data_IF_444484735335
#
_entry.id   IF_444484735335
#
_cell.length_a   1.000
_cell.length_b   1.000
_cell.length_c   1.000
_cell.angle_alpha   90.00
_cell.angle_beta   90.00
_cell.angle_gamma   90.00
#
_symmetry.space_group_name_H-M   'P 1'
#
loop_
_entity.id
_entity.type
_entity.pdbx_description
1 polymer ?
#
# COMPACT_ATOMS: atom_id res chain seq x y z
N UNK A 1 -32.81 -34.52 72.86
CA UNK A 1 -32.15 -34.29 72.44
C UNK A 1 -31.90 -32.89 71.22
N UNK A 2 -30.92 -32.23 72.00
CA UNK A 2 -30.96 -30.78 70.64
C UNK A 2 -29.95 -30.72 69.97
N UNK A 3 -30.15 -30.81 68.63
CA UNK A 3 -28.95 -30.74 67.27
C UNK A 3 -28.44 -29.30 67.51
N UNK A 4 -27.40 -28.45 67.97
CA UNK A 4 -27.03 -27.19 67.54
C UNK A 4 -26.96 -27.49 65.91
N UNK A 5 -27.85 -25.94 65.25
CA UNK A 5 -27.49 -26.17 63.54
C UNK A 5 -26.07 -25.93 63.30
N UNK A 6 -25.25 -25.94 62.21
CA UNK A 6 -24.28 -25.99 62.19
C UNK A 6 -23.72 -24.39 61.51
N UNK A 7 -23.48 -23.94 62.21
CA UNK A 7 -22.33 -22.46 61.85
C UNK A 7 -21.71 -22.84 60.56
N UNK A 8 -21.97 -23.38 59.20
CA UNK A 8 -20.90 -23.43 58.26
C UNK A 8 -21.32 -23.12 56.58
N UNK A 9 -21.96 -21.61 56.38
CA UNK A 9 -21.69 -21.25 55.28
C UNK A 9 -20.81 -20.01 55.13
N UNK A 10 -20.67 -19.60 56.16
CA UNK A 10 -19.81 -17.43 55.50
C UNK A 10 -18.67 -18.06 55.27
N UNK A 11 -17.49 -19.26 55.75
CA UNK A 11 -16.26 -19.12 55.44
C UNK A 11 -16.29 -19.55 53.76
N UNK A 12 -17.28 -20.86 53.59
CA UNK A 12 -16.36 -21.69 52.37
C UNK A 12 -17.38 -20.54 51.12
N UNK A 13 -17.93 -19.11 51.36
CA UNK A 13 -18.42 -17.95 50.25
C UNK A 13 -17.56 -17.65 50.30
N UNK A 14 -17.05 -17.02 51.35
CA UNK A 14 -15.84 -16.10 51.79
C UNK A 14 -14.77 -16.43 50.75
N UNK A 15 -13.93 -17.92 51.17
CA UNK A 15 -13.08 -18.38 50.42
C UNK A 15 -13.95 -19.33 48.71
N UNK A 16 -14.77 -19.37 48.08
CA UNK A 16 -14.91 -18.87 46.84
C UNK A 16 -14.93 -17.87 46.27
N UNK A 17 -15.58 -16.44 47.06
CA UNK A 17 -15.55 -15.00 46.07
C UNK A 17 -13.71 -15.02 46.66
N UNK A 18 -13.11 -14.99 47.19
CA UNK A 18 -11.60 -14.79 46.85
C UNK A 18 -10.42 -15.74 45.73
N UNK A 19 -11.09 -16.85 45.52
CA UNK A 19 -10.49 -17.65 45.11
C UNK A 19 -11.38 -17.17 43.59
N UNK A 20 -12.88 -16.73 42.96
CA UNK A 20 -13.16 -15.96 41.90
C UNK A 20 -13.00 -14.80 41.98
N UNK A 21 -12.23 -13.50 42.49
CA UNK A 21 -11.79 -12.66 42.61
C UNK A 21 -10.12 -12.62 42.26
N UNK A 22 -9.37 -13.60 43.08
CA UNK A 22 -7.92 -14.17 42.48
C UNK A 22 -7.72 -14.45 41.52
N UNK A 23 -9.12 -15.35 40.30
CA UNK A 23 -9.24 -16.38 39.11
C UNK A 23 -9.23 -14.80 38.44
N UNK A 24 -10.10 -14.10 38.27
CA UNK A 24 -10.25 -12.95 37.76
C UNK A 24 -9.25 -11.81 37.43
N UNK A 25 -8.64 -12.04 38.65
CA UNK A 25 -7.03 -10.51 38.36
C UNK A 25 -6.02 -11.28 37.81
N UNK A 26 -6.31 -12.74 37.76
CA UNK A 26 -4.97 -13.88 37.56
C UNK A 26 -5.28 -13.62 35.90
N UNK A 27 -6.57 -13.56 35.21
CA UNK A 27 -7.10 -13.69 34.32
C UNK A 27 -6.54 -12.28 32.95
N UNK A 28 -7.15 -11.10 34.38
CA UNK A 28 -7.10 -10.25 33.52
C UNK A 28 -5.36 -9.96 33.50
N UNK A 29 -4.66 -10.20 34.22
CA UNK A 29 -2.84 -10.38 34.78
C UNK A 29 -2.24 -10.91 32.83
N UNK A 30 -2.52 -12.15 33.06
CA UNK A 30 -2.32 -12.65 31.48
C UNK A 30 -2.74 -12.79 30.57
N UNK A 31 -3.94 -11.83 30.27
CA UNK A 31 -4.43 -10.71 29.14
C UNK A 31 -3.54 -9.54 29.33
N UNK A 32 -3.54 -9.09 30.14
CA UNK A 32 -2.63 -7.53 30.04
C UNK A 32 -0.98 -8.02 30.06
N UNK A 33 -0.98 -9.06 30.36
CA UNK A 33 0.68 -9.14 30.24
C UNK A 33 1.13 -10.52 28.77
N UNK A 34 -0.09 -10.14 27.82
CA UNK A 34 -0.03 -10.87 26.85
C UNK A 34 0.84 -13.02 26.87
N UNK A 35 0.56 -13.33 28.16
CA UNK A 35 1.48 -14.31 28.59
C UNK A 35 1.14 -15.53 27.84
N UNK A 36 2.05 -16.20 27.15
CA UNK A 36 1.18 -17.25 25.85
C UNK A 36 0.61 -17.17 24.55
N UNK A 37 0.31 -15.46 24.66
CA UNK A 37 -0.32 -15.12 23.71
C UNK A 37 -1.88 -15.25 23.92
N UNK A 38 -2.10 -15.41 25.28
CA UNK A 38 -3.33 -15.07 25.73
C UNK A 38 -4.31 -13.58 25.40
N UNK A 39 -3.40 -12.58 25.41
CA UNK A 39 -3.95 -10.95 25.25
C UNK A 39 -4.36 -11.17 23.44
N UNK A 40 -3.10 -11.74 23.11
CA UNK A 40 -3.78 -11.74 21.61
C UNK A 40 -5.36 -12.49 20.92
N UNK A 41 -5.31 -13.63 21.49
CA UNK A 41 -6.15 -14.60 21.63
C UNK A 41 -7.65 -13.86 22.30
N UNK A 42 -7.58 -12.98 23.12
CA UNK A 42 -8.60 -12.50 23.48
C UNK A 42 -8.72 -11.20 22.62
N UNK A 43 -8.25 -10.37 22.12
CA UNK A 43 -8.30 -9.49 21.23
C UNK A 43 -9.03 -9.67 19.90
N UNK A 44 -8.51 -11.05 19.33
CA UNK A 44 -9.03 -11.91 18.12
C UNK A 44 -10.86 -12.36 18.39
N UNK A 45 -10.99 -12.33 19.67
CA UNK A 45 -11.99 -12.89 20.04
C UNK A 45 -12.88 -11.82 20.22
N UNK A 46 -12.53 -10.87 20.89
CA UNK A 46 -13.21 -9.70 21.47
C UNK A 46 -13.79 -8.98 19.87
N UNK A 47 -12.46 -8.59 18.42
CA UNK A 47 -13.04 -8.51 17.68
C UNK A 47 -13.77 -9.08 16.65
N UNK A 48 -13.86 -10.71 16.83
CA UNK A 48 -14.87 -11.34 16.01
C UNK A 48 -16.54 -11.23 16.71
N UNK A 49 -16.71 -11.29 18.04
CA UNK A 49 -17.77 -10.84 18.60
C UNK A 49 -18.21 -9.32 18.30
N UNK A 50 -17.23 -8.27 17.74
CA UNK A 50 -17.71 -6.78 17.24
C UNK A 50 -18.05 -7.00 15.98
N UNK A 51 -17.31 -7.78 14.90
CA UNK A 51 -17.91 -8.26 13.45
C UNK A 51 -18.82 -8.47 13.30
N UNK A 52 -19.54 -9.76 14.30
CA UNK A 52 -21.27 -10.28 14.27
C UNK A 52 -22.02 -8.97 14.93
N UNK A 53 -21.38 -8.45 15.90
CA UNK A 53 -22.78 -7.53 16.54
C UNK A 53 -23.06 -6.18 16.02
N UNK A 54 -21.65 -5.73 14.80
CA UNK A 54 -21.66 -4.59 14.01
C UNK A 54 -20.71 -4.70 12.90
N UNK A 55 -21.60 -5.70 11.53
CA UNK A 55 -20.51 -5.63 10.75
C UNK A 55 -20.46 -4.40 10.15
N UNK A 56 -19.31 -4.54 9.31
CA UNK A 56 -18.57 -3.30 8.33
C UNK A 56 -20.19 -3.28 7.40
N UNK A 57 -20.34 -1.92 7.04
CA UNK A 57 -21.40 -1.85 5.97
C UNK A 57 -21.03 -2.23 4.48
N UNK A 58 -22.18 -3.49 4.04
CA UNK A 58 -22.02 -3.45 2.59
C UNK A 58 -22.49 -2.40 1.91
N UNK A 59 -21.65 -1.83 1.65
CA UNK A 59 -21.54 -0.21 0.24
C UNK A 59 -20.75 -0.18 -0.62
N UNK A 60 -21.33 0.27 -2.28
CA UNK A 60 -19.88 0.37 -2.87
C UNK A 60 -18.88 1.01 -2.96
N UNK A 61 -17.75 0.51 -3.25
CA UNK A 61 -16.32 1.53 -2.96
C UNK A 61 -15.72 1.38 -4.00
N UNK A 62 -14.24 2.01 -3.95
CA UNK A 62 -13.51 2.00 -5.05
C UNK A 62 -12.80 0.30 -5.12
N UNK A 63 -13.02 0.06 -6.98
CA UNK A 63 -12.35 -1.12 -7.39
C UNK A 63 -11.18 -1.05 -7.50
N UNK A 64 -10.35 -2.09 -7.09
CA UNK A 64 -9.24 -2.53 -7.60
C UNK A 64 -9.20 -2.81 -8.96
N UNK A 65 -8.17 -2.20 -9.78
CA UNK A 65 -7.61 -2.16 -11.03
C UNK A 65 -6.39 -3.52 -11.13
N UNK A 66 -7.15 -4.73 -11.70
CA UNK A 66 -6.39 -5.55 -12.18
C UNK A 66 -5.31 -5.15 -13.44
N UNK A 67 -3.64 -5.10 -13.30
CA UNK A 67 -2.78 -4.88 -14.26
C UNK A 67 -2.19 -6.00 -14.71
N UNK A 68 -2.83 -6.10 -16.03
CA UNK A 68 -2.02 -7.10 -16.69
C UNK A 68 -0.58 -6.82 -17.51
N UNK A 69 0.71 -7.44 -17.09
CA UNK A 69 2.01 -6.70 -18.10
C UNK A 69 1.60 -6.65 -19.30
N UNK A 70 2.21 -5.75 -19.40
CA UNK A 70 2.73 -4.91 -20.84
C UNK A 70 3.45 -6.06 -22.04
N UNK A 71 3.09 -6.70 -22.82
CA UNK A 71 3.95 -7.81 -23.75
C UNK A 71 5.35 -6.92 -23.98
N UNK A 72 6.53 -8.04 -23.31
CA UNK A 72 7.57 -7.63 -23.75
C UNK A 72 7.65 -7.81 -25.13
N UNK A 73 7.78 -6.68 -26.06
CA UNK A 73 8.02 -6.88 -27.12
C UNK A 73 10.06 -7.69 -27.23
N UNK A 74 9.96 -8.92 -27.36
CA UNK A 74 11.09 -9.45 -28.04
C UNK A 74 11.90 -8.60 -28.96
N UNK A 75 12.87 -7.95 -29.19
CA UNK A 75 13.00 -7.22 -30.55
C UNK A 75 13.23 -8.07 -31.74
N UNK A 76 12.35 -7.85 -32.56
CA UNK A 76 12.11 -8.69 -34.31
C UNK A 76 13.36 -8.69 -34.35
N UNK A 77 13.93 -9.72 -35.03
CA UNK A 77 15.27 -9.91 -36.01
C UNK A 77 15.00 -8.72 -37.08
N UNK A 78 15.83 -7.90 -37.03
CA UNK A 78 15.50 -6.82 -38.23
C UNK A 78 15.43 -8.00 -39.17
N UNK A 79 14.33 -7.17 -40.24
CA UNK A 79 14.25 -7.51 -41.70
C UNK A 79 15.00 -7.24 -42.42
N UNK A 80 16.41 -8.36 -43.04
CA UNK A 80 17.20 -7.70 -43.90
C UNK A 80 16.33 -7.64 -44.66
N UNK A 81 16.36 -6.26 -45.27
CA UNK A 81 15.41 -5.73 -46.36
C UNK A 81 16.52 -6.12 -47.69
N UNK A 82 16.27 -6.96 -48.93
CA UNK A 82 16.99 -6.98 -49.97
C UNK A 82 17.07 -6.06 -50.78
N UNK A 83 18.50 -6.26 -51.74
CA UNK A 83 18.57 -5.14 -52.24
C UNK A 83 17.69 -4.03 -53.23
N UNK A 84 17.69 -3.23 -53.11
CA UNK A 84 16.84 -2.72 -54.09
C UNK A 84 17.01 -3.08 -55.54
N UNK A 85 16.16 -3.98 -55.90
CA UNK A 85 16.27 -4.35 -57.75
C UNK A 85 15.67 -3.46 -58.78
N UNK A 86 16.94 -2.82 -59.38
CA UNK A 86 16.42 -1.96 -60.60
C UNK A 86 15.46 -1.79 -61.56
N UNK A 87 14.26 -0.93 -61.49
CA UNK A 87 13.20 -1.37 -62.40
C UNK A 87 13.57 -0.41 -63.87
N UNK A 88 13.97 -1.61 -64.76
CA UNK A 88 13.98 -0.81 -66.24
C UNK A 88 13.15 0.33 -66.64
N UNK A 89 13.49 1.30 -67.35
CA UNK A 89 12.56 2.34 -67.48
C UNK A 89 11.97 2.32 -68.62
N UNK A 90 10.88 2.52 -68.80
CA UNK A 90 10.06 2.62 -70.40
C UNK A 90 10.52 4.22 -70.50
N UNK A 91 10.06 4.89 -71.95
CA UNK A 91 10.18 6.37 -72.61
C UNK A 91 8.88 6.67 -72.60
N UNK A 92 8.94 7.99 -71.99
CA UNK A 92 7.87 8.98 -72.37
C UNK A 92 6.41 9.07 -71.11
N UNK A 93 6.65 10.36 -70.41
CA UNK A 93 5.57 11.28 -70.28
C UNK A 93 6.29 12.03 -69.08
N UNK A 94 5.86 13.14 -69.42
CA UNK A 94 6.29 14.49 -68.34
C UNK A 94 5.16 14.51 -67.29
N UNK A 95 5.96 14.11 -66.09
CA UNK A 95 4.58 14.41 -64.90
C UNK A 95 5.40 15.45 -64.34
N UNK A 96 4.46 16.46 -63.54
CA UNK A 96 4.77 17.79 -62.79
C UNK A 96 5.62 16.84 -61.86
N UNK A 97 6.24 18.30 -61.53
CA UNK A 97 7.47 18.68 -60.10
C UNK A 97 6.92 18.27 -59.02
N UNK A 98 7.04 17.14 -58.43
CA UNK A 98 6.59 16.92 -56.71
C UNK A 98 7.52 17.51 -56.20
N UNK A 99 7.23 18.51 -55.23
CA UNK A 99 8.24 18.90 -53.90
C UNK A 99 8.90 17.98 -53.12
N UNK A 100 10.24 18.65 -52.47
CA UNK A 100 10.73 17.63 -52.39
C UNK A 100 10.04 17.12 -50.62
N UNK A 101 9.57 15.79 -50.31
CA UNK A 101 8.77 15.38 -49.24
C UNK A 101 10.26 15.29 -48.34
N UNK A 102 10.40 16.53 -47.02
CA UNK A 102 11.32 16.57 -46.58
C UNK A 102 11.39 15.29 -45.44
N UNK A 103 12.10 14.02 -45.73
CA UNK A 103 12.39 13.50 -44.87
C UNK A 103 12.59 13.51 -42.96
N UNK A 104 11.43 12.56 -42.67
CA UNK A 104 11.57 13.05 -41.14
C UNK A 104 12.90 12.80 -40.62
N UNK A 105 13.83 14.22 -39.81
CA UNK A 105 15.17 13.88 -39.46
C UNK A 105 14.92 12.88 -37.98
N UNK A 106 15.70 11.46 -37.68
CA UNK A 106 15.75 10.48 -36.88
C UNK A 106 15.37 11.35 -35.83
N UNK A 107 14.34 10.90 -34.84
CA UNK A 107 14.74 11.53 -33.31
C UNK A 107 15.25 10.49 -32.92
N UNK A 108 16.69 11.08 -31.64
CA UNK A 108 17.58 10.44 -30.84
C UNK A 108 16.80 9.45 -30.21
N UNK A 109 17.58 8.36 -30.31
CA UNK A 109 16.67 6.91 -29.60
C UNK A 109 17.55 7.76 -28.21
N UNK A 110 16.33 7.29 -26.91
CA UNK A 110 16.70 7.16 -25.61
C UNK A 110 17.77 6.62 -24.69
N UNK A 111 18.75 7.05 -24.09
CA UNK A 111 20.26 6.76 -23.66
C UNK A 111 19.48 5.88 -22.33
N UNK A 112 20.03 4.69 -22.12
CA UNK A 112 19.50 3.83 -21.60
C UNK A 112 20.86 4.53 -19.89
N UNK A 113 20.30 4.87 -18.85
CA UNK A 113 20.63 5.61 -17.70
C UNK A 113 20.40 5.35 -16.56
N UNK A 114 20.83 5.13 -15.32
CA UNK A 114 20.20 4.81 -14.07
C UNK A 114 19.91 6.31 -13.59
N UNK A 115 18.86 5.69 -13.22
CA UNK A 115 18.13 7.21 -12.44
C UNK A 115 17.61 7.11 -10.60
N UNK A 116 18.24 7.58 -10.39
CA UNK A 116 17.88 8.19 -8.56
C UNK A 116 16.52 9.42 -8.37
N UNK A 117 15.47 8.98 -7.94
CA UNK A 117 14.40 9.46 -7.73
C UNK A 117 13.39 9.90 -6.64
N UNK A 118 13.33 11.21 -6.03
CA UNK A 118 12.35 11.05 -4.86
C UNK A 118 11.42 12.40 -4.77
N UNK A 119 10.78 12.35 -4.98
CA UNK A 119 9.22 13.41 -4.42
C UNK A 119 9.54 13.90 -3.06
N UNK A 120 9.74 13.83 -2.17
CA UNK A 120 9.77 14.04 -0.75
C UNK A 120 11.05 14.48 -0.34
N UNK A 121 11.55 16.36 -0.25
CA UNK A 121 12.69 16.23 -0.26
C UNK A 121 13.06 16.00 1.35
N UNK A 122 12.16 16.54 2.22
CA UNK A 122 12.39 16.28 3.42
C UNK A 122 11.38 15.52 4.08
N UNK A 123 11.58 13.95 4.19
CA UNK A 123 10.83 13.06 4.92
C UNK A 123 10.34 13.19 6.06
N UNK A 124 11.09 13.99 7.17
CA UNK A 124 10.72 14.26 8.55
C UNK A 124 9.90 14.82 8.66
N UNK A 125 9.84 15.92 8.24
CA UNK A 125 8.98 17.34 7.96
C UNK A 125 7.28 16.22 7.31
N UNK A 126 6.93 15.49 7.02
CA UNK A 126 5.73 15.19 6.08
C UNK A 126 5.65 13.90 6.83
N UNK A 127 6.36 12.99 8.09
CA UNK A 127 6.28 12.08 8.52
C UNK A 127 5.32 11.82 9.28
N UNK A 128 4.40 10.74 9.28
CA UNK A 128 3.80 10.92 10.53
C UNK A 128 3.26 9.05 11.40
N UNK A 129 3.98 8.70 12.20
CA UNK A 129 3.93 7.31 13.08
C UNK A 129 2.58 7.51 13.59
N UNK A 130 2.33 5.71 13.13
CA UNK A 130 1.29 5.66 13.35
C UNK A 130 1.12 5.15 15.30
N UNK A 131 -0.34 5.65 15.53
CA UNK A 131 -0.37 6.27 17.08
C UNK A 131 -0.39 4.90 17.91
N UNK A 132 -1.41 4.00 16.96
CA UNK A 132 -1.72 2.05 17.76
C UNK A 132 -1.29 1.48 16.75
N UNK A 133 -0.98 0.22 17.10
CA UNK A 133 -0.96 -1.35 15.61
C UNK A 133 -1.36 -0.86 14.60
N UNK A 134 -2.69 -0.68 14.50
CA UNK A 134 -3.71 -1.60 13.52
C UNK A 134 -3.94 0.20 12.79
N UNK A 135 -3.21 1.18 13.20
CA UNK A 135 -2.92 2.95 12.38
C UNK A 135 -2.40 2.75 11.17
N UNK A 136 -1.83 2.15 10.63
CA UNK A 136 -0.80 2.04 9.64
C UNK A 136 -1.49 2.61 8.24
N UNK A 137 -2.47 2.12 8.30
CA UNK A 137 -2.97 2.95 7.09
C UNK A 137 -3.40 4.24 7.07
N UNK A 138 -4.51 4.99 7.69
CA UNK A 138 -4.42 5.81 7.96
C UNK A 138 -3.45 7.13 8.20
N UNK A 139 -1.89 6.94 9.09
CA UNK A 139 -1.00 7.19 9.18
C UNK A 139 -0.14 7.13 7.71
N UNK A 140 -0.42 6.52 7.04
CA UNK A 140 0.28 6.80 5.46
C UNK A 140 -0.44 7.65 4.15
N UNK A 141 -1.99 7.60 4.85
CA UNK A 141 -2.77 8.76 4.39
C UNK A 141 -2.32 10.03 4.44
N UNK A 142 -2.70 9.99 6.18
CA UNK A 142 -1.76 11.24 6.50
C UNK A 142 -0.49 11.95 6.33
N UNK A 143 0.43 11.19 5.75
CA UNK A 143 1.56 11.51 5.17
C UNK A 143 1.53 12.12 3.63
N UNK A 144 -0.03 11.23 2.34
CA UNK A 144 -0.29 11.62 1.33
C UNK A 144 -0.65 13.44 1.66
N UNK A 145 -1.36 13.10 2.50
CA UNK A 145 -1.96 14.44 2.44
C UNK A 145 -1.44 15.45 3.36
N UNK A 146 -0.38 15.48 3.68
CA UNK A 146 0.34 16.63 4.18
C UNK A 146 1.36 17.23 3.09
N UNK A 147 1.91 16.03 2.88
CA UNK A 147 2.88 15.88 1.03
C UNK A 147 2.14 17.07 0.18
N UNK A 148 0.41 17.03 0.22
CA UNK A 148 -0.07 17.61 -0.92
C UNK A 148 -0.69 19.00 -0.11
N UNK A 149 -0.22 19.47 1.09
CA UNK A 149 -0.85 20.48 1.77
C UNK A 149 -2.32 20.32 2.41
N UNK A 150 -2.52 19.31 2.08
CA UNK A 150 -3.56 19.04 2.52
C UNK A 150 -4.15 18.28 4.10
N UNK A 151 -3.55 18.91 4.48
CA UNK A 151 -3.40 17.90 6.03
C UNK A 151 -1.74 18.36 6.89
N UNK A 152 -1.34 17.26 8.31
CA UNK A 152 0.11 17.81 8.48
C UNK A 152 0.11 16.82 9.41
N UNK A 153 1.27 16.51 10.07
CA UNK A 153 1.78 14.97 10.36
C UNK A 153 1.61 14.91 11.94
N UNK A 154 0.24 15.53 12.73
CA UNK A 154 0.23 15.55 13.89
C UNK A 154 -0.90 14.73 14.18
N UNK A 155 -0.68 13.70 15.33
CA UNK A 155 -1.43 13.01 16.33
C UNK A 155 -2.77 13.57 16.18
N UNK A 156 -3.14 14.83 15.82
CA UNK A 156 -4.65 15.02 16.58
C UNK A 156 -5.15 14.96 14.76
N UNK A 157 -4.35 15.41 13.39
CA UNK A 157 -5.03 15.10 12.63
C UNK A 157 -5.09 13.25 12.32
N UNK A 158 -4.36 12.66 12.63
CA UNK A 158 -4.57 10.99 12.75
C UNK A 158 -5.48 10.47 13.38
N UNK A 159 -6.36 11.40 14.16
CA UNK A 159 -7.41 10.94 15.07
C UNK A 159 -8.48 11.05 14.43
N UNK A 160 -8.56 12.45 13.88
CA UNK A 160 -9.59 12.79 13.20
C UNK A 160 -9.65 12.26 11.65
N UNK A 161 -8.71 11.63 11.33
CA UNK A 161 -9.14 10.53 10.05
C UNK A 161 -9.71 9.37 10.39
N UNK A 162 -8.88 8.66 11.63
CA UNK A 162 -9.76 7.58 12.28
C UNK A 162 -11.11 7.47 12.40
N UNK A 163 -11.64 9.13 12.53
CA UNK A 163 -12.82 9.52 12.99
C UNK A 163 -13.70 9.15 12.43
N UNK A 164 -13.31 9.36 11.13
CA UNK A 164 -14.34 9.28 10.19
C UNK A 164 -14.22 8.16 9.12
N UNK A 165 -13.53 6.88 9.75
CA UNK A 165 -13.91 5.81 8.70
C UNK A 165 -14.86 5.17 8.19
N UNK A 166 -16.22 5.34 9.40
CA UNK A 166 -17.40 5.23 8.96
C UNK A 166 -17.91 5.84 7.61
N UNK A 167 -17.32 6.89 7.55
CA UNK A 167 -17.46 7.69 5.62
C UNK A 167 -16.67 6.59 4.53
N UNK A 168 -16.30 6.13 5.37
CA UNK A 168 -15.41 5.21 3.96
C UNK A 168 -15.13 3.69 3.71
N UNK A 169 -15.21 2.96 5.06
CA UNK A 169 -15.34 1.71 5.40
C UNK A 169 -16.03 1.23 4.26
N UNK A 170 -16.07 -0.30 4.05
CA UNK A 170 -16.75 -1.25 3.19
C UNK A 170 -16.65 -2.60 3.44
N UNK A 171 -17.30 -3.76 3.88
CA UNK A 171 -17.11 -5.13 3.76
C UNK A 171 -16.37 -5.65 2.69
N UNK A 172 -16.73 -5.40 1.50
CA UNK A 172 -16.06 -5.66 -0.28
C UNK A 172 -14.82 -5.14 0.59
N UNK A 173 -14.30 -4.12 0.77
CA UNK A 173 -13.05 -3.61 0.67
C UNK A 173 -12.11 -4.19 2.08
N UNK A 174 -12.45 -4.45 3.16
CA UNK A 174 -12.06 -5.07 4.76
C UNK A 174 -13.09 -5.67 5.42
N UNK A 175 -13.02 -6.90 5.75
CA UNK A 175 -14.43 -7.72 6.41
C UNK A 175 -13.87 -7.48 7.50
N UNK A 176 -12.94 -7.16 8.19
CA UNK A 176 -12.23 -6.91 9.28
C UNK A 176 -12.80 -5.62 10.31
N UNK A 177 -13.45 -4.63 9.20
CA UNK A 177 -13.83 -3.28 9.16
C UNK A 177 -12.52 -2.11 9.10
N UNK A 178 -13.25 -0.88 9.21
CA UNK A 178 -11.78 -0.16 8.90
C UNK A 178 -11.12 0.22 7.66
N UNK A 179 -10.07 0.36 7.39
CA UNK A 179 -8.91 0.34 6.44
C UNK A 179 -8.33 -0.27 5.54
N UNK A 180 -9.25 -0.72 4.79
CA UNK A 180 -9.13 -1.02 3.45
C UNK A 180 -8.21 -0.53 2.28
N UNK A 181 -7.99 -0.37 1.24
CA UNK A 181 -7.17 0.08 0.21
C UNK A 181 -8.41 1.04 -0.66
N UNK A 182 -9.69 0.71 -0.33
CA UNK A 182 -10.34 1.71 -1.20
C UNK A 182 -11.08 3.01 -0.19
N UNK A 183 -10.91 2.26 1.12
CA UNK A 183 -10.72 3.39 2.32
C UNK A 183 -10.35 4.33 2.82
N UNK A 184 -8.59 3.99 2.42
CA UNK A 184 -7.73 5.30 2.07
C UNK A 184 -7.71 5.75 1.09
N UNK A 185 -8.46 5.65 -0.37
CA UNK A 185 -8.19 6.06 -1.40
C UNK A 185 -9.67 7.54 -1.38
N UNK A 186 -10.77 6.77 -0.96
CA UNK A 186 -11.90 7.46 -0.70
C UNK A 186 -11.89 8.90 0.29
N UNK A 187 -10.93 8.32 1.28
CA UNK A 187 -9.95 9.26 2.60
C UNK A 187 -9.24 10.23 2.26
N UNK A 188 -8.58 10.18 1.00
CA UNK A 188 -7.71 10.87 0.28
C UNK A 188 -8.48 11.99 -0.46
N UNK A 189 -9.66 11.56 -1.56
CA UNK A 189 -10.67 11.89 -2.40
C UNK A 189 -11.16 13.11 -1.00
N UNK A 190 -11.77 13.19 -0.27
CA UNK A 190 -12.49 13.55 0.98
C UNK A 190 -11.70 15.00 1.24
N UNK A 191 -10.34 14.65 1.33
CA UNK A 191 -9.34 15.97 1.91
C UNK A 191 -9.19 16.55 0.36
N UNK A 192 -9.54 16.46 -0.94
CA UNK A 192 -9.24 17.24 -1.95
C UNK A 192 -8.12 16.71 -3.04
N UNK A 193 -7.49 14.94 -2.62
CA UNK A 193 -6.20 14.20 -3.07
C UNK A 193 -7.36 13.76 -3.77
N UNK A 194 -7.38 13.37 -5.59
CA UNK A 194 -7.83 13.09 -5.94
C UNK A 194 -6.84 12.23 -7.00
N UNK A 195 -7.71 11.19 -7.93
CA UNK A 195 -6.66 10.46 -8.67
C UNK A 195 -5.34 9.72 -8.11
N UNK A 196 -5.89 8.84 -6.88
CA UNK A 196 -5.30 7.77 -6.82
C UNK A 196 -6.51 6.27 -7.51
N UNK A 197 -5.45 5.39 -7.73
CA UNK A 197 -6.22 3.97 -8.06
C UNK A 197 -5.54 2.92 -7.66
N UNK A 198 -6.47 2.22 -6.69
CA UNK A 198 -6.36 0.83 -6.69
C UNK A 198 -5.58 -0.15 -7.23
N UNK A 199 -4.51 -0.66 -7.29
CA UNK A 199 -3.97 -1.59 -9.25
C UNK A 199 -3.66 -2.82 -8.00
N UNK A 200 -3.73 -3.89 -8.69
CA UNK A 200 -3.14 -5.68 -8.14
C UNK A 200 -2.45 -5.73 -9.45
N UNK A 201 -1.38 -6.18 -9.20
CA UNK A 201 0.12 -6.99 -9.88
C UNK A 201 0.13 -8.27 -10.14
N UNK A 202 0.72 -9.35 -10.76
CA UNK A 202 0.91 -10.04 -10.51
C UNK A 202 2.11 -10.67 -9.69
N UNK A 203 3.43 -9.81 -10.10
CA UNK A 203 4.49 -9.44 -9.45
C UNK A 203 5.34 -8.65 -8.94
N UNK A 204 5.76 -8.07 -7.96
CA UNK A 204 6.62 -7.38 -7.41
C UNK A 204 7.47 -6.55 -8.41
N UNK A 205 7.83 -6.59 -9.65
CA UNK A 205 8.61 -6.20 -9.80
C UNK A 205 7.53 -5.38 -11.18
N UNK A 206 6.79 -5.63 -11.45
CA UNK A 206 5.44 -4.86 -12.21
C UNK A 206 4.97 -3.88 -11.04
N UNK A 207 4.57 -3.85 -10.08
CA UNK A 207 4.20 -2.77 -9.17
C UNK A 207 5.20 -2.12 -8.73
N UNK A 208 6.20 -2.69 -8.51
CA UNK A 208 7.52 -1.66 -8.02
C UNK A 208 8.01 -0.65 -9.57
N UNK A 209 7.54 -1.11 -10.85
CA UNK A 209 7.73 -0.56 -11.89
C UNK A 209 6.93 0.63 -12.37
N UNK A 210 5.92 -0.16 -11.84
CA UNK A 210 4.56 0.85 -12.48
C UNK A 210 3.97 2.43 -11.90
N UNK A 211 4.54 1.74 -9.92
CA UNK A 211 4.63 2.43 -9.01
C UNK A 211 5.85 3.85 -9.63
N UNK A 212 7.19 3.50 -10.15
CA UNK A 212 8.21 4.40 -10.00
C UNK A 212 7.62 4.92 -11.09
N UNK A 213 7.33 4.75 -12.07
CA UNK A 213 6.66 4.98 -13.51
C UNK A 213 6.18 6.40 -13.60
N UNK A 214 4.75 5.65 -12.50
CA UNK A 214 3.51 6.86 -12.03
C UNK A 214 4.32 8.05 -11.02
N UNK A 215 5.56 7.74 -10.09
CA UNK A 215 6.25 8.77 -9.35
C UNK A 215 6.68 9.60 -10.20
N UNK A 216 7.14 9.18 -11.28
CA UNK A 216 7.72 10.17 -12.81
C UNK A 216 7.09 11.08 -13.01
N UNK A 217 6.15 10.35 -13.84
CA UNK A 217 4.60 11.02 -14.58
C UNK A 217 3.95 12.16 -13.59
N UNK A 218 3.25 12.13 -12.39
CA UNK A 218 3.11 12.71 -11.52
C UNK A 218 3.59 13.38 -10.72
N UNK A 219 4.61 13.37 -10.37
CA UNK A 219 5.52 14.13 -8.99
C UNK A 219 4.71 13.63 -7.60
N UNK A 220 4.09 12.55 -7.62
CA UNK A 220 3.54 12.07 -6.58
C UNK A 220 3.65 10.66 -5.76
N UNK A 221 3.65 10.27 -4.47
CA UNK A 221 4.29 9.28 -3.99
C UNK A 221 3.11 8.07 -4.17
N UNK A 222 3.57 6.98 -4.07
CA UNK A 222 2.50 5.57 -3.84
C UNK A 222 2.37 4.86 -2.47
N UNK A 223 1.27 4.66 -2.41
CA UNK A 223 1.33 3.81 -1.24
C UNK A 223 1.37 2.16 -1.44
N UNK A 224 2.24 1.36 -0.77
CA UNK A 224 2.55 0.43 -0.93
C UNK A 224 1.83 -0.92 -0.21
N UNK A 225 1.35 -1.93 -0.19
CA UNK A 225 0.36 -2.13 0.84
C UNK A 225 1.53 -3.60 1.43
N UNK A 226 2.07 -3.75 2.26
CA UNK A 226 3.15 -4.28 2.70
C UNK A 226 2.81 -5.36 3.96
N UNK A 227 3.31 -5.95 4.19
CA UNK A 227 3.30 -7.66 4.73
C UNK A 227 1.93 -8.26 4.54
N UNK A 228 1.29 -8.51 3.13
CA UNK A 228 0.57 -9.56 3.38
C UNK A 228 -0.79 -8.31 2.82
N UNK A 229 -0.70 -7.14 3.06
CA UNK A 229 -1.71 -5.87 3.24
C UNK A 229 -1.99 -5.89 4.58
N UNK A 230 -1.26 -6.30 5.53
CA UNK A 230 -1.33 -5.98 6.83
C UNK A 230 -0.29 -4.40 7.37
N UNK A 231 -0.19 -3.66 6.47
CA UNK A 231 0.64 -2.73 6.56
C UNK A 231 0.71 -1.47 5.02
N UNK A 232 1.38 -0.57 5.65
CA UNK A 232 0.58 0.50 4.39
C UNK A 232 2.42 1.34 4.50
N UNK A 233 3.10 1.25 3.70
CA UNK A 233 4.59 2.43 3.07
C UNK A 233 3.85 2.98 2.35
N UNK A 234 4.54 4.22 2.61
CA UNK A 234 4.55 5.05 1.08
C UNK A 234 5.71 5.10 0.40
N UNK A 235 5.83 5.13 -0.96
CA UNK A 235 7.15 5.16 -1.30
C UNK A 235 7.10 6.47 -2.09
N UNK A 236 7.80 7.25 -1.39
CA UNK A 236 8.24 8.56 -2.34
C UNK A 236 8.88 8.40 -2.94
N UNK A 237 9.97 7.25 -3.76
CA UNK A 237 11.07 7.71 -4.49
C UNK A 237 11.64 6.09 -5.17
N UNK A 238 12.48 5.91 -5.87
CA UNK A 238 13.41 5.05 -6.39
C UNK A 238 14.44 4.94 -7.15
N UNK A 239 15.28 3.93 -6.46
CA UNK A 239 16.19 3.90 -7.86
C UNK A 239 16.02 2.87 -9.14
N UNK A 240 16.20 3.18 -10.19
CA UNK A 240 16.57 2.11 -11.31
C UNK A 240 17.69 1.98 -12.18
N UNK A 241 17.62 1.02 -12.99
CA UNK A 241 19.15 0.71 -13.90
C UNK A 241 18.66 1.99 -15.15
N UNK A 242 17.45 2.17 -15.34
CA UNK A 242 17.03 2.89 -16.47
C UNK A 242 15.41 3.55 -15.95
N UNK A 243 15.22 4.61 -17.17
CA UNK A 243 13.48 5.46 -16.44
C UNK A 243 12.95 4.21 -16.87
N UNK A 244 11.88 3.73 -16.30
CA UNK A 244 10.86 3.35 -16.30
C UNK A 244 9.14 3.64 -17.08
N UNK A 245 9.56 4.64 -17.54
CA UNK A 245 8.78 5.28 -18.40
C UNK A 245 9.20 4.92 -19.72
N UNK A 246 10.42 5.04 -20.12
CA UNK A 246 10.95 4.87 -21.34
C UNK A 246 11.63 3.28 -21.84
N UNK A 247 11.83 2.56 -20.71
CA UNK A 247 12.30 1.61 -20.94
C UNK A 247 11.28 0.34 -20.19
N UNK A 248 10.51 -0.14 -21.03
CA UNK A 248 9.81 -1.40 -19.81
C UNK A 248 10.25 -2.42 -19.30
N UNK A 249 12.17 -2.87 -19.70
CA UNK A 249 12.49 -3.71 -19.44
C UNK A 249 13.42 -3.19 -17.84
N UNK A 250 13.25 -1.45 -17.78
CA UNK A 250 13.87 -1.32 -16.48
C UNK A 250 13.81 -1.85 -15.27
N UNK A 251 14.62 -2.28 -14.35
CA UNK A 251 14.98 -3.00 -13.16
C UNK A 251 14.91 -1.77 -11.85
N UNK A 252 13.68 -1.63 -11.22
CA UNK A 252 14.01 -0.81 -10.27
C UNK A 252 14.64 -1.85 -9.40
N UNK A 253 15.57 -0.88 -8.40
CA UNK A 253 16.71 -1.94 -7.20
C UNK A 253 15.86 -1.66 -6.19
N UNK A 254 14.67 -0.95 -5.70
CA UNK A 254 14.41 -0.56 -4.55
C UNK A 254 14.01 1.15 -4.51
N UNK A 255 13.24 1.15 -2.76
CA UNK A 255 12.09 2.32 -3.13
C UNK A 255 13.23 3.20 -1.85
N UNK A 256 12.33 4.39 -1.81
CA UNK A 256 12.60 5.30 -1.23
C UNK A 256 10.71 5.12 -0.07
N UNK A 257 11.25 4.77 1.32
CA UNK A 257 9.67 4.73 1.53
C UNK A 257 9.80 5.16 3.12
N UNK A 258 8.92 5.62 3.45
CA UNK A 258 8.08 6.22 4.84
C UNK A 258 7.20 5.36 5.43
N UNK A 259 7.82 4.42 6.65
CA UNK A 259 7.30 2.94 7.26
C UNK A 259 6.48 3.99 7.97
N UNK A 260 5.07 3.55 8.60
CA UNK A 260 4.18 4.36 10.03
C UNK A 260 4.67 3.99 11.14
N UNK A 261 5.33 2.30 10.55
CA UNK A 261 5.67 2.04 12.06
C UNK A 261 7.05 2.37 12.54
N UNK A 262 7.49 3.03 11.85
CA UNK A 262 8.89 3.69 13.17
C UNK A 262 8.47 4.44 14.15
N UNK A 263 8.99 4.88 15.27
CA UNK A 263 10.21 3.51 15.42
C UNK A 263 10.00 2.37 15.74
N UNK A 264 8.72 2.14 15.93
CA UNK A 264 8.42 0.41 16.82
C UNK A 264 9.56 -0.37 15.71
N UNK A 265 9.11 -1.63 16.79
CA UNK A 265 9.83 -2.69 16.72
C UNK A 265 8.57 -3.64 16.34
N UNK A 266 8.45 -4.17 15.38
CA UNK A 266 7.69 -5.45 15.21
C UNK A 266 8.56 -6.75 15.68
N UNK A 267 7.32 -7.59 16.50
CA UNK A 267 7.70 -9.47 17.11
C UNK A 267 8.01 -9.90 15.95
N UNK A 268 7.47 -9.43 14.54
CA UNK A 268 7.39 -10.63 13.54
C UNK A 268 8.09 -10.43 12.37
N UNK A 269 8.13 -8.72 12.30
CA UNK A 269 8.81 -8.33 11.10
C UNK A 269 10.29 -7.39 11.17
N UNK A 270 10.32 -7.49 12.78
CA UNK A 270 11.88 -7.08 13.18
C UNK A 270 11.91 -5.30 12.83
N UNK A 271 12.61 -4.34 13.22
CA UNK A 271 12.57 -2.91 13.70
C UNK A 271 12.27 -2.06 12.29
N UNK A 272 11.22 -1.33 12.46
CA UNK A 272 10.90 -0.50 10.94
C UNK A 272 12.47 0.99 10.54
N UNK A 273 13.03 1.41 9.90
CA UNK A 273 13.96 2.28 9.28
C UNK A 273 13.43 3.18 9.59
N UNK A 274 13.73 4.49 9.62
CA UNK A 274 13.65 6.09 9.65
C UNK A 274 13.09 6.68 8.16
N UNK A 275 12.08 7.42 8.75
CA UNK A 275 11.49 7.53 6.94
C UNK A 275 12.33 8.56 5.97
N UNK A 276 12.14 8.32 4.66
CA UNK A 276 13.26 8.04 3.41
C UNK A 276 13.89 6.99 3.15
N UNK A 277 13.85 6.25 4.11
CA UNK A 277 15.26 5.40 4.45
C UNK A 277 15.02 4.75 2.96
N UNK A 278 15.93 4.36 1.93
CA UNK A 278 16.12 3.78 0.93
C UNK A 278 15.97 2.10 1.56
N UNK A 279 15.25 1.37 0.63
CA UNK A 279 14.82 -0.11 1.12
C UNK A 279 15.32 -0.70 -0.49
N UNK A 280 16.19 -1.77 -0.13
CA UNK A 280 16.64 -1.99 -1.50
C UNK A 280 15.60 -3.41 -1.73
N UNK A 281 16.29 -4.35 -2.84
CA UNK A 281 15.53 -5.50 -3.37
C UNK A 281 15.58 -6.04 -2.50
N UNK A 282 15.89 -6.42 -1.36
CA UNK A 282 16.32 -7.42 -0.26
C UNK A 282 14.91 -7.40 0.87
N UNK A 283 15.28 -6.17 1.26
CA UNK A 283 14.41 -5.40 1.58
C UNK A 283 12.92 -5.11 1.24
N UNK A 284 12.44 -5.01 -0.24
CA UNK A 284 11.54 -5.23 -0.42
C UNK A 284 10.77 -6.98 -0.85
N UNK A 285 12.05 -7.78 -0.90
CA UNK A 285 11.05 -8.89 -1.30
C UNK A 285 10.83 -9.63 0.31
N UNK A 286 11.18 -9.31 1.98
CA UNK A 286 10.62 -9.30 2.84
C UNK A 286 9.53 -8.63 3.18
N UNK A 287 9.27 -7.57 2.97
CA UNK A 287 8.41 -6.76 3.38
C UNK A 287 6.98 -6.46 2.41
N UNK A 288 7.77 -6.22 1.08
CA UNK A 288 6.33 -6.04 0.30
C UNK A 288 5.82 -7.30 -0.39
N UNK A 289 4.98 -7.81 0.06
CA UNK A 289 4.71 -9.59 -0.20
C UNK A 289 3.01 -9.40 -0.42
N UNK A 290 2.94 -10.36 -1.43
CA UNK A 290 1.59 -10.58 -1.85
C UNK A 290 0.05 -10.75 -1.07
N UNK A 291 -0.88 -9.92 -1.28
CA UNK A 291 -2.23 -9.20 -0.18
C UNK A 291 -2.36 -10.77 0.14
N UNK A 292 -2.65 -11.23 1.27
CA UNK A 292 -3.37 -12.76 1.96
C UNK A 292 -3.45 -12.15 3.33
N UNK A 293 -4.66 -11.99 3.64
CA UNK A 293 -5.61 -11.70 4.80
C UNK A 293 -6.67 -12.76 5.57
N UNK A 294 -6.49 -12.83 6.83
CA UNK A 294 -6.82 -13.46 7.66
C UNK A 294 -8.61 -13.65 7.60
N UNK A 295 -9.15 -12.27 7.50
CA UNK A 295 -10.23 -11.80 7.84
C UNK A 295 -11.60 -12.96 6.56
N UNK A 296 -10.84 -12.69 5.33
CA UNK A 296 -11.38 -13.16 4.14
C UNK A 296 -11.01 -13.54 2.84
N UNK A 297 -11.57 -13.95 1.82
CA UNK A 297 -11.36 -14.06 0.41
C UNK A 297 -11.39 -12.70 -0.21
N UNK A 298 -10.63 -12.12 -0.79
CA UNK A 298 -10.50 -10.97 -1.96
C UNK A 298 -10.11 -11.43 -3.09
N UNK A 299 -11.26 -12.03 -3.97
CA UNK A 299 -10.57 -12.33 -5.40
C UNK A 299 -9.68 -11.45 -6.37
N UNK A 300 -10.21 -9.94 -6.30
CA UNK A 300 -9.30 -8.98 -7.06
C UNK A 300 -8.29 -8.81 -6.32
N UNK A 301 -7.26 -9.54 -4.76
CA UNK A 301 -6.41 -9.30 -4.34
C UNK A 301 -5.56 -10.23 -3.70
N UNK A 302 -5.94 -11.46 -3.48
CA UNK A 302 -5.54 -12.52 -3.22
C UNK A 302 -4.44 -12.92 -3.86
N UNK A 303 -3.45 -12.74 -3.85
CA UNK A 303 -1.76 -13.45 -4.28
C UNK A 303 -1.22 -12.53 -5.18
N UNK A 304 -1.90 -11.09 -5.10
CA UNK A 304 -1.55 -10.23 -6.20
C UNK A 304 -0.59 -8.98 -5.07
N UNK A 305 0.35 -8.04 -5.38
CA UNK A 305 0.66 -7.03 -5.00
C UNK A 305 0.10 -5.81 -4.95
N UNK A 306 -0.50 -5.08 -4.02
CA UNK A 306 -1.38 -3.97 -4.16
C UNK A 306 -0.43 -2.78 -4.32
N UNK A 307 -0.87 -1.79 -4.58
CA UNK A 307 -0.45 -0.19 -4.71
C UNK A 307 -1.62 0.67 -4.97
N UNK A 308 -1.51 2.08 -4.05
CA UNK A 308 -2.82 2.99 -4.64
C UNK A 308 -2.08 3.89 -5.58
N UNK A 309 -1.82 3.83 -6.84
CA UNK A 309 -0.89 4.86 -7.58
C UNK A 309 -1.54 5.71 -7.95
N UNK A 310 -1.11 6.83 -7.85
CA UNK A 310 -1.68 8.16 -8.56
C UNK A 310 -1.44 8.35 -10.23
N UNK A 311 -2.40 8.78 -10.60
CA UNK A 311 -2.96 9.11 -12.15
C UNK A 311 -3.16 10.49 -12.84
N UNK A 312 -2.88 11.34 -11.68
CA UNK A 312 -2.83 12.71 -11.87
C UNK A 312 -2.03 13.40 -11.48
N UNK A 313 -1.11 14.71 -12.56
CA UNK A 313 -0.11 15.70 -11.53
C UNK A 313 -0.48 15.75 -10.30
N UNK A 314 0.95 15.97 -9.76
CA UNK A 314 0.77 16.94 -8.25
C UNK A 314 0.48 18.37 -8.58
N UNK A 315 -0.58 18.67 -7.84
CA UNK A 315 -0.75 20.11 -7.92
C UNK A 315 -0.77 20.41 -6.16
N UNK A 316 0.10 21.24 -6.36
CA UNK A 316 0.01 21.89 -4.88
C UNK A 316 -1.17 22.64 -4.25
N UNK A 317 -1.38 22.49 -3.11
CA UNK A 317 -2.48 23.49 -2.88
C UNK A 317 -2.01 25.28 -3.10
N UNK A 318 -3.01 25.90 -3.64
CA UNK A 318 -2.72 27.10 -4.07
C UNK A 318 -2.42 27.97 -2.41
#
# INVERSE_FOLDING_TARGET
>A
MSRSPGRRPRRLVRVLLVAGLLGAFLASATVATNALGVGTRFENLVRRIELVLDPPPDRPSVPTVLVTPRPVLTSAPSPDLPPPSTPAQPPGRTSPTTAPTIAPTPQPTPARAAVDVNVVADPEAVFASQITKDWCAPATVQMVLTIFGRGNPSEAFQRELVSRIDEWESWQDSHDGGWGPAAMVEALVAYGVTGYEIRAYETRADALRDAAAAISDTGSPVVLLAWRGAHAWLMSGYRADADPRLFPDATVSGAYVLDAWYPRVSSIWGPSDPPGTFQDAAEMARNFLPWERPEGKYPERDGRFLALVPTLPFAPAP
#
